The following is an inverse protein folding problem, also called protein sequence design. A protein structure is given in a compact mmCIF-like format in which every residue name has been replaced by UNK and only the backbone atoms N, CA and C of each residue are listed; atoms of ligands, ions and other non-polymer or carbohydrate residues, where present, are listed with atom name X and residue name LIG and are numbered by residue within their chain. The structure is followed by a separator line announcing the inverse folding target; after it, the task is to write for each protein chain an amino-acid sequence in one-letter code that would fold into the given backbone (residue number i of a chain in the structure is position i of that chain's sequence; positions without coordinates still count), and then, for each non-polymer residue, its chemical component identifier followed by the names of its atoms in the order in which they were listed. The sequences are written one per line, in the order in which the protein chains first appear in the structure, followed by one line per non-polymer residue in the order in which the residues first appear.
data_IF_257948988994
#
_entry.id   IF_257948988994
#
_cell.length_a   1.000
_cell.length_b   1.000
_cell.length_c   1.000
_cell.angle_alpha   90.00
_cell.angle_beta   90.00
_cell.angle_gamma   90.00
#
_symmetry.space_group_name_H-M   'P 1'
#
loop_
_entity.id
_entity.type
_entity.pdbx_description
1 polymer ?
#
# COMPACT_ATOMS: atom_id res chain seq x y z
N UNK A 1 -3.80 18.15 6.35
CA UNK A 1 -3.38 18.36 5.01
C UNK A 1 -4.34 19.62 4.38
N UNK A 2 -4.18 20.39 3.59
CA UNK A 2 -4.49 22.21 3.86
C UNK A 2 -5.87 21.57 2.24
N UNK A 3 -5.09 21.56 1.96
CA UNK A 3 -5.99 20.73 0.17
C UNK A 3 -5.01 20.50 -0.78
N UNK A 4 -5.83 18.96 -1.09
CA UNK A 4 -5.01 18.65 -2.84
C UNK A 4 -5.23 19.57 -3.60
N UNK A 5 -4.37 19.70 -4.17
CA UNK A 5 -3.95 20.50 -5.56
C UNK A 5 -4.88 19.73 -7.19
N UNK A 6 -5.85 20.31 -7.39
CA UNK A 6 -6.32 19.26 -8.73
C UNK A 6 -5.63 19.59 -9.88
N UNK A 7 -4.36 18.77 -10.12
CA UNK A 7 -3.25 18.81 -11.45
C UNK A 7 -3.46 18.64 -12.63
N UNK A 8 -4.62 18.65 -13.35
CA UNK A 8 -5.23 18.07 -14.27
C UNK A 8 -4.10 18.52 -15.94
N UNK A 9 -3.48 19.74 -15.94
CA UNK A 9 -2.54 20.39 -16.08
C UNK A 9 -1.20 19.73 -16.44
N UNK A 10 -0.93 19.39 -15.17
CA UNK A 10 0.60 18.56 -14.93
C UNK A 10 0.36 17.46 -15.86
N UNK A 11 -0.32 16.38 -15.34
CA UNK A 11 -0.63 15.69 -16.18
C UNK A 11 -0.60 15.54 -17.67
N UNK A 12 -1.13 16.65 -18.29
CA UNK A 12 -1.44 16.68 -19.73
C UNK A 12 -0.07 16.57 -19.98
N UNK A 13 0.46 17.92 -19.32
CA UNK A 13 2.10 17.88 -19.71
C UNK A 13 3.05 16.56 -19.97
N UNK A 14 3.24 16.35 -18.86
CA UNK A 14 3.95 14.63 -18.62
C UNK A 14 3.52 13.95 -19.59
N UNK A 15 2.10 13.66 -20.07
CA UNK A 15 1.89 12.86 -21.04
C UNK A 15 2.38 13.02 -22.32
N UNK A 16 2.64 14.72 -22.69
CA UNK A 16 3.07 14.89 -23.90
C UNK A 16 4.21 15.09 -24.07
N UNK A 17 5.18 15.33 -22.31
CA UNK A 17 6.88 14.90 -22.71
C UNK A 17 7.21 13.67 -22.50
N UNK A 18 6.20 12.55 -21.88
CA UNK A 18 6.55 11.51 -22.75
C UNK A 18 6.47 10.85 -24.12
N UNK A 19 5.41 11.48 -25.12
CA UNK A 19 5.51 10.93 -26.50
C UNK A 19 6.18 11.90 -27.12
N UNK A 20 7.22 13.08 -26.50
CA UNK A 20 7.89 13.49 -27.22
C UNK A 20 9.46 12.71 -26.83
N UNK A 21 9.54 12.45 -25.67
CA UNK A 21 10.21 11.53 -25.37
C UNK A 21 10.62 10.32 -26.17
N UNK A 22 9.61 9.76 -26.41
CA UNK A 22 9.54 8.59 -27.74
C UNK A 22 10.72 9.08 -29.20
N UNK A 23 10.27 10.34 -29.45
CA UNK A 23 10.86 10.62 -30.65
C UNK A 23 12.82 10.71 -30.57
N UNK A 24 13.12 10.99 -29.28
CA UNK A 24 14.54 11.52 -28.89
C UNK A 24 15.02 10.42 -28.21
N UNK A 25 14.68 9.29 -28.12
CA UNK A 25 15.13 7.93 -27.09
C UNK A 25 16.19 7.59 -27.47
N UNK A 26 17.01 7.48 -28.53
CA UNK A 26 18.28 7.25 -29.50
C UNK A 26 19.22 8.12 -28.84
N UNK A 27 19.15 9.26 -28.40
CA UNK A 27 20.12 10.45 -28.49
C UNK A 27 20.32 10.75 -26.98
N UNK A 28 19.34 11.12 -25.97
CA UNK A 28 19.24 11.36 -24.65
C UNK A 28 19.18 11.05 -23.63
N UNK A 29 18.63 10.06 -23.92
CA UNK A 29 18.34 9.00 -22.78
C UNK A 29 19.06 7.87 -22.33
N UNK A 30 19.99 7.61 -23.48
CA UNK A 30 20.58 6.77 -23.29
C UNK A 30 21.78 6.98 -22.26
N UNK A 31 22.21 8.34 -21.95
CA UNK A 31 23.07 8.91 -21.00
C UNK A 31 23.15 8.86 -19.84
N UNK A 32 21.20 8.51 -19.46
CA UNK A 32 20.87 8.12 -18.03
C UNK A 32 21.60 6.88 -17.61
N UNK A 33 22.17 6.51 -16.84
CA UNK A 33 22.61 5.32 -16.18
C UNK A 33 21.16 4.71 -15.62
N UNK A 34 20.92 3.70 -16.30
CA UNK A 34 20.16 2.85 -15.40
C UNK A 34 19.75 2.77 -13.61
N UNK A 35 21.21 2.60 -13.13
CA UNK A 35 21.56 2.60 -11.95
C UNK A 35 20.74 3.92 -11.52
N UNK A 36 20.86 5.20 -11.97
CA UNK A 36 19.78 6.52 -11.53
C UNK A 36 18.57 6.13 -11.19
N UNK A 37 17.82 5.30 -12.11
CA UNK A 37 16.29 4.86 -12.66
C UNK A 37 16.21 4.06 -11.23
N UNK A 38 17.01 2.93 -10.79
CA UNK A 38 16.25 2.18 -9.15
C UNK A 38 16.65 2.76 -8.66
N UNK A 39 17.25 3.87 -8.08
CA UNK A 39 17.57 4.79 -7.11
C UNK A 39 16.19 5.58 -6.62
N UNK A 40 15.75 5.79 -7.90
CA UNK A 40 14.16 6.38 -8.16
C UNK A 40 12.82 5.94 -7.73
N UNK A 41 13.34 4.66 -8.41
CA UNK A 41 12.40 3.63 -7.90
C UNK A 41 11.88 3.33 -6.77
N UNK A 42 13.47 2.93 -5.89
CA UNK A 42 13.80 2.57 -4.42
C UNK A 42 13.06 4.17 -3.10
N UNK A 43 12.92 5.03 -3.92
CA UNK A 43 12.62 6.23 -3.53
C UNK A 43 11.15 6.14 -3.57
N UNK A 44 10.26 6.14 -4.57
CA UNK A 44 8.98 6.25 -4.92
C UNK A 44 8.46 4.96 -4.00
N UNK A 45 9.34 4.05 -4.34
CA UNK A 45 8.44 2.54 -3.14
C UNK A 45 8.68 3.24 -1.34
N UNK A 46 9.45 3.35 -1.19
CA UNK A 46 9.41 3.90 0.62
C UNK A 46 8.65 5.36 0.85
N UNK A 47 8.66 6.13 -0.32
CA UNK A 47 7.66 7.26 -0.15
C UNK A 47 6.34 6.89 -0.09
N UNK A 48 5.83 5.45 -0.96
CA UNK A 48 4.82 5.29 -0.53
C UNK A 48 4.28 4.47 0.60
N UNK A 49 5.11 3.97 0.91
CA UNK A 49 4.61 3.31 2.76
C UNK A 49 4.66 4.09 3.42
N UNK A 50 4.99 5.39 3.77
CA UNK A 50 5.01 6.68 4.31
C UNK A 50 3.28 7.47 4.56
N UNK A 51 2.64 7.37 5.76
CA UNK A 51 1.07 7.68 5.48
C UNK A 51 0.15 6.15 5.21
N UNK A 52 1.15 5.25 5.08
CA UNK A 52 -0.11 4.18 4.56
C UNK A 52 -0.13 3.22 6.22
N UNK A 53 -1.67 3.77 6.60
CA UNK A 53 -2.29 2.89 8.00
C UNK A 53 -1.93 1.86 8.14
N UNK A 54 -1.59 0.99 7.34
CA UNK A 54 -1.36 -0.92 7.19
C UNK A 54 0.06 -0.68 8.02
N UNK A 55 1.14 -0.29 7.20
CA UNK A 55 2.37 -0.23 7.54
C UNK A 55 2.62 0.72 9.05
N UNK A 56 2.50 1.44 9.61
CA UNK A 56 2.47 2.38 10.62
C UNK A 56 1.92 1.27 11.75
N UNK A 57 0.86 0.38 11.53
CA UNK A 57 0.34 -0.87 12.31
C UNK A 57 1.15 -1.95 12.30
N UNK A 58 1.55 -2.54 11.04
CA UNK A 58 2.71 -3.20 11.42
C UNK A 58 3.96 -2.59 11.98
N UNK A 59 4.60 -1.65 11.49
CA UNK A 59 6.05 -1.08 12.84
C UNK A 59 5.48 -1.21 14.32
N UNK A 60 4.33 -1.17 14.54
CA UNK A 60 3.66 -1.38 15.52
C UNK A 60 4.14 -2.53 16.27
N UNK A 61 4.26 -4.07 15.82
CA UNK A 61 4.72 -4.93 16.12
C UNK A 61 6.12 -5.43 16.83
N UNK A 62 7.04 -4.36 16.07
CA UNK A 62 8.63 -4.16 16.20
C UNK A 62 8.60 -2.87 17.16
N UNK A 63 7.58 -2.20 17.78
CA UNK A 63 7.81 -1.33 18.35
C UNK A 63 8.08 -1.95 20.15
N UNK A 64 8.52 -1.08 21.18
CA UNK A 64 8.04 -1.75 22.60
C UNK A 64 6.95 -0.78 23.25
N UNK A 65 6.11 -1.27 23.95
CA UNK A 65 4.85 -0.62 24.23
C UNK A 65 4.87 0.37 24.72
N UNK A 66 5.90 0.73 25.21
CA UNK A 66 6.07 2.44 26.37
C UNK A 66 6.27 3.12 25.46
N UNK A 67 6.82 2.93 24.22
CA UNK A 67 7.38 4.17 22.49
C UNK A 67 6.14 4.65 22.02
N UNK A 68 4.64 3.64 22.44
CA UNK A 68 3.79 3.76 21.41
C UNK A 68 3.16 5.23 21.22
N UNK A 69 3.31 5.52 19.85
CA UNK A 69 2.15 7.24 19.93
C UNK A 69 0.92 7.33 20.41
N UNK A 70 0.61 8.29 20.84
CA UNK A 70 -0.79 8.62 21.10
C UNK A 70 -1.67 8.81 20.06
N UNK A 71 -1.77 7.61 19.32
CA UNK A 71 -2.97 7.80 18.68
C UNK A 71 -4.47 7.90 19.13
N UNK A 72 -5.25 8.12 18.29
CA UNK A 72 -7.03 7.80 18.49
C UNK A 72 -7.34 6.05 18.54
N UNK A 73 -6.64 5.34 17.90
CA UNK A 73 -6.91 4.04 17.69
C UNK A 73 -6.57 3.22 19.17
N UNK A 74 -4.88 3.72 19.52
CA UNK A 74 -4.20 2.75 20.29
C UNK A 74 -5.07 3.00 21.93
N UNK A 75 -5.63 4.49 21.91
CA UNK A 75 -6.53 4.54 23.13
C UNK A 75 -7.93 4.16 23.24
N UNK A 76 -8.69 3.36 22.37
CA UNK A 76 -9.76 2.83 22.19
C UNK A 76 -9.87 1.67 21.77
N UNK A 77 -8.81 1.13 21.60
CA UNK A 77 -9.27 -0.45 21.21
C UNK A 77 -8.38 -0.91 21.86
N UNK A 78 -8.69 -2.51 22.67
CA UNK A 78 -7.44 -2.98 23.22
C UNK A 78 -6.53 -3.64 22.07
N UNK A 79 -4.96 -3.52 22.40
CA UNK A 79 -4.00 -4.17 21.58
C UNK A 79 -4.32 -5.46 21.17
N UNK A 80 -4.54 -6.55 21.82
CA UNK A 80 -4.46 -7.56 21.21
C UNK A 80 -5.43 -7.76 20.17
N UNK A 81 -6.48 -7.01 20.37
CA UNK A 81 -7.35 -7.15 18.39
C UNK A 81 -7.13 -6.20 17.48
N UNK A 82 -6.13 -4.80 17.79
CA UNK A 82 -5.16 -4.44 16.70
C UNK A 82 -4.25 -5.39 16.27
N UNK A 83 -3.41 -5.93 17.05
CA UNK A 83 -2.45 -6.83 16.11
C UNK A 83 -3.39 -8.23 15.78
N UNK A 84 -4.71 -8.48 16.11
CA UNK A 84 -4.95 -9.42 15.80
C UNK A 84 -5.67 -9.23 14.05
N UNK A 85 -6.02 -7.81 13.89
CA UNK A 85 -6.90 -7.67 12.36
C UNK A 85 -5.13 -7.35 11.86
N UNK A 86 -4.00 -6.54 12.37
CA UNK A 86 -3.14 -5.96 11.54
C UNK A 86 -2.86 -7.39 10.71
N UNK A 87 -2.53 -8.72 11.77
CA UNK A 87 -1.74 -9.90 11.02
C UNK A 87 -2.89 -10.44 10.48
N UNK A 88 -3.61 -10.21 9.71
CA UNK A 88 -5.02 -10.58 9.42
C UNK A 88 -4.69 -10.13 7.70
N UNK A 89 -4.27 -8.84 7.97
CA UNK A 89 -4.06 -8.03 6.58
C UNK A 89 -2.94 -8.30 6.38
N UNK A 90 -1.66 -8.85 6.85
CA UNK A 90 -0.85 -9.19 6.46
C UNK A 90 -0.67 -10.50 5.60
N UNK A 91 -1.42 -11.50 6.41
CA UNK A 91 -1.35 -12.52 5.52
C UNK A 91 -2.18 -12.62 4.42
N UNK A 92 -3.24 -11.43 4.11
CA UNK A 92 -4.11 -11.31 3.32
C UNK A 92 -3.32 -10.83 1.87
N UNK A 93 -2.10 -9.88 2.52
CA UNK A 93 -1.14 -9.40 1.51
C UNK A 93 0.25 -10.14 1.24
N UNK A 94 0.49 -11.42 2.03
CA UNK A 94 0.92 -12.37 1.57
C UNK A 94 0.59 -13.14 0.91
N UNK A 95 -0.65 -13.77 0.63
CA UNK A 95 -1.33 -14.15 -0.03
C UNK A 95 -1.08 -13.28 -1.68
N UNK A 96 -1.61 -12.19 -1.76
CA UNK A 96 -1.28 -11.52 -3.00
C UNK A 96 0.09 -11.35 -3.50
N UNK A 97 1.01 -11.42 -2.80
CA UNK A 97 2.21 -11.15 -3.00
C UNK A 97 2.75 -12.94 -3.46
N UNK A 98 2.32 -13.73 -2.99
CA UNK A 98 2.65 -15.24 -3.77
C UNK A 98 1.69 -15.31 -4.96
N UNK A 99 0.71 -14.93 -5.20
CA UNK A 99 0.17 -14.92 -6.58
C UNK A 99 0.74 -13.58 -7.34
N UNK A 100 1.01 -12.55 -6.80
CA UNK A 100 1.49 -11.14 -7.91
C UNK A 100 2.96 -11.67 -8.53
N UNK A 101 4.16 -11.76 -7.85
CA UNK A 101 5.92 -12.76 -7.93
C UNK A 101 5.80 -13.90 -8.45
N UNK A 102 4.41 -14.93 -8.66
CA UNK A 102 4.52 -16.11 -9.76
C UNK A 102 4.77 -16.03 -10.70
N UNK A 103 5.74 -16.61 -11.41
CA UNK A 103 6.36 -15.99 -12.73
C UNK A 103 5.42 -16.88 -14.02
N UNK A 104 4.43 -17.64 -13.46
CA UNK A 104 3.55 -18.27 -14.18
C UNK A 104 2.32 -17.20 -14.22
N UNK A 105 2.18 -16.58 -15.87
CA UNK A 105 1.20 -15.39 -16.44
C UNK A 105 -0.28 -15.68 -16.11
N UNK A 106 -0.72 -17.38 -15.94
CA UNK A 106 -1.57 -17.65 -15.93
C UNK A 106 -2.21 -17.17 -14.52
N UNK A 107 -1.37 -17.55 -13.43
CA UNK A 107 -1.64 -17.66 -12.12
C UNK A 107 -1.69 -15.54 -12.05
N UNK A 108 -1.18 -14.90 -12.52
CA UNK A 108 -1.51 -13.54 -12.78
C UNK A 108 -3.15 -13.08 -12.86
N UNK A 109 -3.37 -13.66 -14.19
CA UNK A 109 -4.79 -13.56 -14.54
C UNK A 109 -5.41 -13.88 -13.73
N UNK A 110 -5.42 -14.36 -12.66
CA UNK A 110 -6.67 -14.94 -10.94
C UNK A 110 -6.35 -13.40 -10.16
N UNK A 111 -5.45 -12.60 -9.97
CA UNK A 111 -4.98 -11.85 -9.16
C UNK A 111 -6.34 -10.79 -8.71
N UNK A 112 -6.66 -10.48 -9.93
CA UNK A 112 -8.48 -9.51 -9.42
C UNK A 112 -9.10 -10.27 -8.48
N UNK A 113 -9.38 -11.91 -9.41
CA UNK A 113 -10.61 -13.01 -8.54
C UNK A 113 -9.68 -12.63 -7.07
N UNK A 114 -8.76 -12.69 -6.52
CA UNK A 114 -7.98 -12.75 -5.19
C UNK A 114 -8.28 -12.05 -4.51
N UNK A 115 -8.44 -10.47 -5.01
CA UNK A 115 -8.75 -9.31 -4.19
C UNK A 115 -10.00 -9.56 -3.71
N UNK A 116 -11.13 -9.52 -4.86
CA UNK A 116 -12.02 -9.96 -4.76
C UNK A 116 -12.63 -10.87 -3.40
N UNK A 117 -12.01 -11.96 -3.33
CA UNK A 117 -12.49 -12.64 -2.62
C UNK A 117 -11.84 -12.57 -0.98
N UNK A 118 -11.16 -11.14 -0.89
CA UNK A 118 -10.93 -10.43 0.48
C UNK A 118 -11.85 -9.36 0.61
N UNK A 119 -12.79 -9.18 -0.45
CA UNK A 119 -13.92 -8.30 0.42
C UNK A 119 -15.40 -9.11 1.33
N UNK A 120 -15.63 -10.21 0.68
CA UNK A 120 -16.48 -11.22 1.75
C UNK A 120 -15.31 -11.61 3.17
N UNK A 121 -14.48 -11.51 3.17
CA UNK A 121 -13.36 -11.75 4.11
C UNK A 121 -13.87 -10.95 5.21
N UNK A 122 -13.24 -9.74 4.94
CA UNK A 122 -13.60 -8.32 5.39
C UNK A 122 -14.76 -8.30 6.03
N UNK A 123 -16.15 -8.24 5.44
CA UNK A 123 -17.89 -8.07 5.18
C UNK A 123 -18.03 -9.18 6.24
N UNK A 124 -17.29 -10.54 6.27
CA UNK A 124 -18.04 -11.50 7.15
C UNK A 124 -17.22 -12.00 7.92
N UNK A 125 -16.26 -12.29 7.89
CA UNK A 125 -14.96 -12.66 8.97
C UNK A 125 -14.67 -12.45 10.20
N UNK A 126 -14.49 -10.69 9.40
CA UNK A 126 -13.76 -9.56 10.63
C UNK A 126 -14.96 -9.29 11.41
N UNK A 127 -16.09 -9.24 11.11
CA UNK A 127 -17.39 -8.39 12.40
C UNK A 127 -17.90 -9.54 13.09
N UNK A 128 -17.05 -11.07 12.89
CA UNK A 128 -17.46 -12.12 13.64
C UNK A 128 -16.34 -12.17 14.78
N UNK A 129 -14.77 -11.85 14.25
CA UNK A 129 -13.81 -12.29 14.97
C UNK A 129 -13.64 -10.57 15.45
N UNK A 130 -13.97 -9.67 15.57
CA UNK A 130 -13.96 -8.35 16.30
C UNK A 130 -15.30 -7.85 16.45
N UNK A 131 -15.63 -6.67 16.98
CA UNK A 131 -16.95 -6.22 17.49
C UNK A 131 -16.83 -4.57 16.64
N UNK A 132 -17.70 -4.79 15.85
CA UNK A 132 -18.04 -3.01 15.33
C UNK A 132 -17.77 -2.09 15.53
N UNK A 133 -18.02 -1.91 16.62
CA UNK A 133 -17.45 -0.52 17.73
C UNK A 133 -15.58 -0.36 17.07
N UNK A 134 -15.15 -1.75 17.24
CA UNK A 134 -13.50 -0.94 17.42
C UNK A 134 -13.36 -1.34 15.68
N UNK A 135 -13.85 -2.14 14.81
CA UNK A 135 -13.43 -1.78 13.36
C UNK A 135 -13.96 -0.70 13.05
N UNK A 136 -14.76 0.40 13.12
CA UNK A 136 -15.26 1.75 12.56
C UNK A 136 -14.04 2.55 13.28
N UNK A 137 -12.93 2.32 14.59
CA UNK A 137 -12.04 3.17 15.30
C UNK A 137 -10.84 3.05 14.52
N UNK A 138 -10.72 1.63 13.98
CA UNK A 138 -9.34 1.08 13.08
C UNK A 138 -9.38 1.68 11.93
N UNK A 139 -10.69 1.70 11.31
CA UNK A 139 -10.91 2.21 9.74
C UNK A 139 -11.39 3.56 9.72
N UNK A 140 -11.28 4.61 10.51
CA UNK A 140 -10.95 5.86 10.27
C UNK A 140 -9.80 6.68 10.41
#
# INVERSE_FOLDING_TARGET
IVRVRETRLTNLFANILIGISMLFLSYVLDYIPSSVLDGLFIYIALTALYGNQMFERVLLFFMEQSAYPPNHYIRRVPQRKIHMFTACQVVQLGVLCIFGFTPWPYIKMIFPLVILTFLPVRQLLIPRIIEKKYLDVIDS
#
